data_IF_244537147299
#
_entry.id   IF_244537147299
#
_cell.length_a   1.000
_cell.length_b   1.000
_cell.length_c   1.000
_cell.angle_alpha   90.00
_cell.angle_beta   90.00
_cell.angle_gamma   90.00
#
_symmetry.space_group_name_H-M   'P 1'
#
loop_
_entity.id
_entity.type
_entity.pdbx_description
1 polymer ?
#
# COMPACT_ATOMS: atom_id res chain seq x y z
N UNK A 1 5.45 -58.48 13.28
CA UNK A 1 4.28 -57.95 13.09
C UNK A 1 4.26 -56.66 13.68
N UNK A 2 4.63 -55.65 12.90
CA UNK A 2 4.23 -54.29 12.21
C UNK A 2 2.66 -54.07 12.36
N UNK A 3 2.64 -52.97 13.10
CA UNK A 3 1.58 -51.98 12.45
C UNK A 3 1.96 -50.37 12.76
N UNK A 4 2.46 -50.00 11.97
CA UNK A 4 2.61 -48.54 12.27
C UNK A 4 1.45 -48.03 10.83
N UNK A 5 0.86 -47.19 10.84
CA UNK A 5 0.12 -46.09 10.10
C UNK A 5 -1.22 -46.31 11.45
N UNK A 6 -1.73 -45.03 11.76
CA UNK A 6 -1.95 -43.99 10.89
C UNK A 6 -2.07 -42.45 11.65
N UNK A 7 -1.37 -41.58 11.06
CA UNK A 7 -1.39 -39.66 11.15
C UNK A 7 -1.87 -39.88 9.57
N UNK A 8 -3.25 -39.62 9.71
CA UNK A 8 -4.11 -38.96 8.49
C UNK A 8 -5.81 -38.52 9.38
N UNK A 9 -5.60 -37.34 9.68
CA UNK A 9 -6.93 -36.75 9.57
C UNK A 9 -7.04 -34.80 9.19
N UNK A 10 -6.34 -34.74 8.30
CA UNK A 10 -6.00 -33.77 8.05
C UNK A 10 -6.72 -32.95 6.69
N UNK A 11 -7.70 -33.44 6.96
CA UNK A 11 -8.44 -33.56 5.94
C UNK A 11 -10.26 -32.23 6.15
N UNK A 12 -9.68 -30.98 6.48
CA UNK A 12 -10.89 -30.25 6.35
C UNK A 12 -11.05 -29.86 4.69
N UNK A 13 -12.39 -30.40 3.91
CA UNK A 13 -11.92 -29.17 2.75
C UNK A 13 -12.20 -28.03 3.11
N UNK A 14 -11.39 -27.47 2.44
CA UNK A 14 -11.30 -25.83 2.32
C UNK A 14 -12.49 -25.33 1.69
N UNK A 15 -13.81 -25.84 1.74
CA UNK A 15 -15.05 -25.39 1.31
C UNK A 15 -14.68 -23.40 0.94
N UNK A 16 -14.26 -23.51 -0.22
CA UNK A 16 -14.29 -21.45 -0.54
C UNK A 16 -15.93 -21.69 -1.08
N UNK A 17 -16.66 -21.50 0.11
CA UNK A 17 -18.06 -20.96 -0.55
C UNK A 17 -18.40 -19.29 0.63
N UNK A 18 -17.97 -18.78 -0.51
CA UNK A 18 -18.42 -16.83 0.00
C UNK A 18 -17.44 -16.59 -1.30
N UNK A 19 -17.28 -16.78 -2.93
CA UNK A 19 -17.70 -16.26 -3.83
C UNK A 19 -18.71 -16.01 -4.37
N UNK A 20 -19.63 -14.86 -3.49
CA UNK A 20 -20.63 -14.59 -3.80
C UNK A 20 -20.52 -13.89 -5.45
N UNK A 21 -21.03 -15.08 -6.63
CA UNK A 21 -20.85 -14.78 -8.08
C UNK A 21 -22.22 -13.79 -8.59
N UNK A 22 -22.23 -12.76 -7.85
CA UNK A 22 -23.14 -11.61 -8.10
C UNK A 22 -22.18 -10.33 -7.49
N UNK A 23 -21.38 -10.42 -8.59
CA UNK A 23 -21.44 -9.43 -9.63
C UNK A 23 -22.04 -9.17 -10.91
N UNK A 24 -23.09 -8.71 -10.79
CA UNK A 24 -23.75 -8.12 -11.64
C UNK A 24 -23.08 -7.74 -13.36
N UNK A 25 -22.02 -8.52 -14.07
CA UNK A 25 -21.89 -7.98 -14.85
C UNK A 25 -22.84 -7.76 -15.88
N UNK A 26 -23.81 -6.50 -16.05
CA UNK A 26 -24.38 -6.28 -17.42
C UNK A 26 -23.27 -6.65 -18.12
N UNK A 27 -24.42 -7.42 -19.22
CA UNK A 27 -23.64 -8.31 -20.25
C UNK A 27 -23.25 -7.04 -21.45
N UNK A 28 -23.59 -5.73 -21.27
CA UNK A 28 -23.26 -5.11 -22.42
C UNK A 28 -22.00 -3.91 -21.68
N UNK A 29 -21.18 -4.42 -20.61
CA UNK A 29 -20.34 -3.99 -20.14
C UNK A 29 -18.52 -4.91 -20.16
N UNK A 30 -19.42 -5.97 -20.61
CA UNK A 30 -18.11 -7.24 -20.66
C UNK A 30 -17.63 -6.85 -22.29
N UNK A 31 -17.77 -6.62 -23.23
CA UNK A 31 -17.04 -5.87 -24.60
C UNK A 31 -16.19 -4.87 -24.20
N UNK A 32 -16.55 -3.91 -23.44
CA UNK A 32 -16.28 -2.53 -23.03
C UNK A 32 -14.68 -2.56 -22.12
N UNK A 33 -14.70 -4.04 -20.99
CA UNK A 33 -13.94 -4.18 -20.35
C UNK A 33 -12.59 -4.92 -20.87
N UNK A 34 -13.56 -5.62 -21.64
CA UNK A 34 -11.96 -6.80 -22.24
C UNK A 34 -11.71 -5.57 -23.74
N UNK A 35 -12.50 -4.86 -24.15
CA UNK A 35 -11.62 -3.54 -25.15
C UNK A 35 -10.34 -2.97 -24.38
N UNK A 36 -10.69 -2.67 -23.25
CA UNK A 36 -10.18 -1.81 -22.52
C UNK A 36 -8.51 -2.11 -22.32
N UNK A 37 -8.87 -3.77 -21.63
CA UNK A 37 -7.87 -4.84 -21.67
C UNK A 37 -7.10 -4.82 -22.64
N UNK A 38 -7.36 -5.16 -23.89
CA UNK A 38 -6.84 -5.49 -25.38
C UNK A 38 -6.08 -3.78 -25.65
N UNK A 39 -6.85 -2.90 -25.56
CA UNK A 39 -5.53 -1.73 -25.48
C UNK A 39 -4.51 -1.70 -24.53
N UNK A 40 -4.59 -1.63 -23.03
CA UNK A 40 -3.85 -1.70 -22.17
C UNK A 40 -2.83 -2.90 -22.64
N UNK A 41 -3.08 -3.93 -23.51
CA UNK A 41 -2.39 -4.83 -23.89
C UNK A 41 -1.59 -4.84 -24.97
N UNK A 42 -2.17 -4.06 -25.71
CA UNK A 42 -2.02 -3.99 -26.79
C UNK A 42 -0.55 -3.01 -26.98
N UNK A 43 -0.23 -1.73 -26.00
CA UNK A 43 0.66 -0.56 -26.28
C UNK A 43 1.73 -1.72 -25.22
N UNK A 44 1.72 -2.69 -24.46
CA UNK A 44 2.56 -2.75 -24.11
C UNK A 44 3.80 -3.96 -24.95
N UNK A 45 3.19 -4.35 -26.48
CA UNK A 45 3.69 -5.07 -26.87
C UNK A 45 4.25 -4.56 -28.62
N UNK A 46 4.45 -3.05 -28.01
CA UNK A 46 5.53 -2.38 -29.29
C UNK A 46 6.78 -2.20 -28.21
N UNK A 47 7.09 -2.70 -27.78
CA UNK A 47 8.73 -2.83 -27.02
C UNK A 47 9.70 -3.14 -28.15
N UNK A 48 10.33 -1.82 -28.31
CA UNK A 48 11.69 -1.26 -29.35
C UNK A 48 12.70 -2.10 -28.31
N UNK A 49 13.23 -3.49 -29.31
CA UNK A 49 14.38 -3.84 -28.55
C UNK A 49 15.95 -3.06 -28.50
N UNK A 50 15.64 -1.75 -27.66
CA UNK A 50 16.86 -1.04 -27.36
C UNK A 50 17.69 -1.41 -26.08
N UNK A 51 18.40 -1.49 -26.41
CA UNK A 51 19.38 -1.76 -24.73
C UNK A 51 18.97 -0.46 -24.29
N UNK A 52 18.59 -0.35 -23.16
CA UNK A 52 18.40 0.51 -22.17
C UNK A 52 19.81 1.37 -21.77
N UNK A 53 19.45 2.51 -22.72
CA UNK A 53 21.10 3.40 -22.21
C UNK A 53 21.20 3.55 -20.81
N UNK A 54 22.13 4.44 -20.22
CA UNK A 54 22.58 4.32 -18.70
C UNK A 54 21.93 6.07 -18.32
N UNK A 55 21.60 6.14 -17.57
CA UNK A 55 20.19 7.35 -17.28
C UNK A 55 21.25 8.89 -16.51
N UNK A 56 21.54 9.56 -17.77
CA UNK A 56 21.81 10.92 -17.39
C UNK A 56 22.04 11.52 -16.17
N UNK A 57 22.64 12.30 -15.39
CA UNK A 57 21.81 12.95 -14.79
C UNK A 57 21.44 13.83 -14.86
N UNK A 58 20.88 14.93 -15.90
CA UNK A 58 20.66 15.55 -16.16
C UNK A 58 19.45 15.61 -17.12
N UNK A 59 18.54 14.42 -17.16
CA UNK A 59 17.80 13.76 -17.78
C UNK A 59 16.53 13.71 -17.73
N UNK A 60 16.32 14.27 -16.17
CA UNK A 60 15.14 14.46 -15.46
C UNK A 60 15.16 15.88 -14.58
N UNK A 61 13.72 16.15 -15.25
CA UNK A 61 13.88 17.37 -14.05
C UNK A 61 13.58 17.37 -12.72
N UNK A 62 14.17 18.48 -11.67
CA UNK A 62 14.49 18.42 -10.60
C UNK A 62 13.51 17.99 -9.40
N UNK A 63 12.09 18.99 -10.39
CA UNK A 63 10.79 18.87 -9.40
C UNK A 63 10.31 16.74 -10.42
N UNK A 64 10.82 15.75 -10.86
CA UNK A 64 10.63 15.00 -11.35
C UNK A 64 11.20 14.09 -10.30
N UNK A 65 12.12 14.38 -10.10
CA UNK A 65 13.04 13.78 -8.98
C UNK A 65 12.32 13.65 -7.63
N UNK A 66 12.00 14.75 -7.19
CA UNK A 66 11.36 15.41 -6.57
C UNK A 66 9.79 14.37 -6.00
N UNK A 67 9.53 14.46 -7.52
CA UNK A 67 7.84 13.81 -7.16
C UNK A 67 8.19 12.22 -7.17
N UNK A 68 9.20 11.50 -7.74
CA UNK A 68 9.30 10.16 -7.85
C UNK A 68 9.70 9.69 -6.06
N UNK A 69 10.22 11.14 -5.44
CA UNK A 69 10.72 10.12 -4.42
C UNK A 69 9.76 10.67 -3.33
N UNK A 70 8.66 11.31 -3.18
CA UNK A 70 7.54 11.54 -2.61
C UNK A 70 6.67 10.14 -2.91
N UNK A 71 6.47 9.77 -4.46
CA UNK A 71 5.90 8.83 -4.47
C UNK A 71 6.31 7.08 -3.50
N UNK A 72 7.42 7.16 -3.89
CA UNK A 72 8.25 6.04 -2.85
C UNK A 72 7.83 5.82 -1.72
N UNK A 73 8.27 6.99 -1.07
CA UNK A 73 7.89 7.37 0.64
C UNK A 73 6.15 7.06 0.87
N UNK A 74 5.56 7.65 -0.05
CA UNK A 74 3.82 7.39 0.33
C UNK A 74 3.40 6.04 0.46
N UNK A 75 4.15 5.43 -1.14
CA UNK A 75 3.17 4.47 -0.76
C UNK A 75 4.15 3.05 -0.38
N UNK A 76 5.71 3.36 0.12
CA UNK A 76 6.23 2.71 0.74
C UNK A 76 5.67 2.62 2.29
N UNK A 77 5.17 3.93 3.05
CA UNK A 77 4.65 3.82 3.91
C UNK A 77 3.36 3.47 4.47
N UNK A 78 2.49 3.46 2.78
CA UNK A 78 1.08 2.75 3.09
C UNK A 78 0.67 1.66 3.94
N UNK A 79 1.52 0.96 3.72
CA UNK A 79 1.01 -0.78 4.80
C UNK A 79 1.17 -0.25 6.07
N UNK A 80 2.64 0.27 6.41
CA UNK A 80 2.83 0.63 7.82
C UNK A 80 1.37 1.73 8.27
N UNK A 81 1.34 2.82 7.63
CA UNK A 81 0.25 3.48 7.87
C UNK A 81 -1.68 2.68 8.34
N UNK A 82 -1.52 2.02 7.20
CA UNK A 82 -3.18 1.06 7.41
C UNK A 82 -2.89 0.54 8.77
N UNK A 83 -1.69 -0.50 9.33
CA UNK A 83 -1.59 -0.85 10.46
C UNK A 83 -1.81 0.16 11.40
N UNK A 84 -1.01 0.84 11.68
CA UNK A 84 -1.40 1.80 12.78
C UNK A 84 -2.93 2.12 12.87
N UNK A 85 -3.19 2.87 11.97
CA UNK A 85 -4.98 3.52 11.80
C UNK A 85 -5.98 1.97 12.20
N UNK A 86 -5.57 0.91 12.01
CA UNK A 86 -6.15 -0.30 12.22
C UNK A 86 -5.95 0.07 13.62
N UNK A 87 -4.68 -0.32 14.55
CA UNK A 87 -4.83 -1.05 16.03
C UNK A 87 -4.87 0.39 16.59
N UNK A 88 -5.20 1.66 16.38
CA UNK A 88 -5.57 3.22 16.76
C UNK A 88 -7.20 2.60 16.94
N UNK A 89 -7.70 2.38 15.77
CA UNK A 89 -8.99 2.34 16.07
C UNK A 89 -9.52 1.46 16.83
N UNK A 90 -9.22 -0.09 16.99
CA UNK A 90 -9.62 -0.88 17.26
C UNK A 90 -9.56 -0.43 19.39
N UNK A 91 -8.10 0.48 19.84
CA UNK A 91 -7.65 0.85 20.59
C UNK A 91 -8.84 1.81 21.15
N UNK A 92 -9.10 2.49 20.87
CA UNK A 92 -10.09 3.83 20.45
C UNK A 92 -11.75 3.27 20.62
N UNK A 93 -12.07 2.12 19.98
CA UNK A 93 -13.78 1.77 20.12
C UNK A 93 -13.35 0.62 21.28
N UNK A 94 -12.70 -0.29 21.74
CA UNK A 94 -12.22 -0.92 23.34
C UNK A 94 -12.85 -0.08 24.04
N UNK A 95 -11.76 1.02 24.44
CA UNK A 95 -12.14 1.93 25.62
C UNK A 95 -13.31 2.45 25.44
N UNK A 96 -14.01 2.96 24.24
CA UNK A 96 -15.35 3.58 24.29
C UNK A 96 -16.16 2.47 24.71
N UNK A 97 -16.37 1.61 24.36
CA UNK A 97 -17.35 0.18 24.67
C UNK A 97 -16.80 -0.36 26.45
N UNK A 98 -16.51 0.40 27.40
CA UNK A 98 -15.98 0.00 28.55
C UNK A 98 -15.23 -1.18 28.88
N UNK A 99 -14.36 -1.12 28.08
CA UNK A 99 -13.22 -2.15 27.45
C UNK A 99 -13.92 -3.88 27.60
N UNK A 100 -14.91 -3.73 26.63
CA UNK A 100 -15.68 -5.29 26.58
C UNK A 100 -14.43 -6.12 25.88
N UNK A 101 -14.32 -7.27 25.87
CA UNK A 101 -13.54 -8.48 25.17
C UNK A 101 -14.16 -8.28 23.57
N UNK A 102 -14.92 -8.51 23.13
CA UNK A 102 -15.49 -8.31 21.87
C UNK A 102 -14.61 -7.59 21.06
N UNK A 103 -14.56 -6.28 21.60
CA UNK A 103 -14.07 -5.29 20.43
C UNK A 103 -12.42 -4.73 21.41
N UNK A 104 -11.07 -5.97 21.87
CA UNK A 104 -10.05 -6.45 21.80
C UNK A 104 -9.70 -6.26 20.80
N UNK A 105 -8.08 -4.93 20.64
CA UNK A 105 -7.03 -4.62 19.62
C UNK A 105 -6.66 -6.31 19.44
N UNK A 106 -5.80 -6.57 18.42
CA UNK A 106 -4.68 -7.43 18.39
C UNK A 106 -3.91 -7.22 18.97
N UNK A 107 -3.31 -8.10 19.50
CA UNK A 107 -3.41 -9.60 19.44
C UNK A 107 -4.27 -10.30 20.50
N UNK A 108 -4.81 -9.20 20.95
CA UNK A 108 -5.91 -9.77 22.54
C UNK A 108 -7.32 -10.19 21.84
N UNK A 109 -7.47 -10.35 20.83
CA UNK A 109 -8.69 -10.37 20.47
C UNK A 109 -8.88 -11.80 19.96
N UNK A 110 -10.62 -12.38 20.58
CA UNK A 110 -11.16 -13.54 20.87
C UNK A 110 -11.75 -13.81 19.44
N UNK A 111 -11.46 -14.93 19.12
CA UNK A 111 -12.13 -15.67 17.85
C UNK A 111 -13.91 -15.18 18.06
N UNK A 112 -14.54 -14.69 16.80
CA UNK A 112 -15.83 -14.15 16.69
C UNK A 112 -16.15 -12.70 17.49
N UNK A 113 -14.78 -12.10 17.39
CA UNK A 113 -15.15 -10.47 17.69
C UNK A 113 -15.54 -9.46 16.58
N UNK A 114 -16.32 -8.63 17.10
CA UNK A 114 -16.77 -8.08 15.97
C UNK A 114 -16.49 -7.30 15.13
N UNK A 115 -16.49 -7.37 13.58
CA UNK A 115 -16.20 -6.97 12.94
C UNK A 115 -16.30 -5.43 12.41
N UNK A 116 -15.21 -5.15 11.42
CA UNK A 116 -15.97 -3.80 10.72
C UNK A 116 -16.81 -3.25 10.12
N UNK A 117 -17.70 -2.46 10.21
CA UNK A 117 -18.66 -1.85 9.48
C UNK A 117 -18.16 -1.29 8.26
N UNK A 118 -18.59 -1.35 6.99
CA UNK A 118 -17.78 -0.75 5.71
C UNK A 118 -17.77 0.83 5.90
N UNK A 119 -18.72 1.49 6.95
CA UNK A 119 -17.77 2.95 7.13
C UNK A 119 -16.69 3.01 7.68
N UNK A 120 -16.79 2.24 9.10
CA UNK A 120 -15.58 2.21 9.87
C UNK A 120 -14.36 1.79 8.79
N UNK A 121 -14.18 0.79 7.93
CA UNK A 121 -13.09 0.46 7.01
C UNK A 121 -12.71 1.63 6.48
N UNK A 122 -13.63 2.13 5.92
CA UNK A 122 -13.15 3.26 4.77
C UNK A 122 -12.52 4.45 5.36
N UNK A 123 -13.11 4.78 6.86
CA UNK A 123 -12.47 5.76 7.36
C UNK A 123 -11.15 5.03 7.73
N UNK A 124 -10.72 4.11 8.55
CA UNK A 124 -9.45 3.66 9.16
C UNK A 124 -8.59 3.84 7.91
N UNK A 125 -9.10 3.51 6.51
CA UNK A 125 -8.33 4.07 5.25
C UNK A 125 -7.60 4.78 4.80
N UNK A 126 -8.58 6.12 4.97
CA UNK A 126 -8.81 7.12 4.54
C UNK A 126 -8.50 7.54 5.80
N UNK A 127 -8.08 7.56 6.78
CA UNK A 127 -7.44 8.31 7.61
C UNK A 127 -5.27 7.83 7.78
N UNK A 128 -5.19 6.26 7.40
CA UNK A 128 -3.90 6.01 7.25
C UNK A 128 -3.62 6.61 5.88
N UNK A 129 -4.20 6.40 4.67
CA UNK A 129 -3.93 7.20 3.71
C UNK A 129 -3.32 8.76 3.73
N UNK A 130 -3.87 9.21 4.85
CA UNK A 130 -3.62 10.83 5.27
C UNK A 130 -2.37 10.56 5.67
N UNK A 131 -2.15 9.90 6.53
CA UNK A 131 -1.06 9.54 7.88
C UNK A 131 0.33 9.38 6.43
N UNK A 132 0.24 8.57 5.84
CA UNK A 132 1.25 8.45 4.34
C UNK A 132 1.41 9.53 3.88
N UNK A 133 0.53 10.44 3.38
CA UNK A 133 0.67 11.47 2.86
C UNK A 133 0.98 12.63 3.37
N UNK A 134 1.24 12.39 4.75
CA UNK A 134 1.70 13.70 5.82
C UNK A 134 3.37 13.12 6.04
N UNK A 135 3.64 12.25 5.80
CA UNK A 135 5.36 11.33 5.93
C UNK A 135 5.87 11.81 4.65
N UNK A 136 5.11 11.78 3.60
CA UNK A 136 5.56 11.94 2.66
C UNK A 136 5.57 13.57 2.01
N UNK A 137 5.52 14.14 2.74
CA UNK A 137 4.94 15.64 2.49
C UNK A 137 5.84 16.32 3.67
N UNK A 138 6.49 15.56 4.76
CA UNK A 138 7.12 16.14 5.79
C UNK A 138 8.33 15.80 4.74
N UNK A 139 8.89 15.10 4.43
CA UNK A 139 10.19 14.34 3.69
C UNK A 139 10.44 15.44 2.72
N UNK A 140 8.85 15.68 1.45
CA UNK A 140 9.26 16.58 0.74
C UNK A 140 9.62 18.14 1.39
N UNK A 141 9.21 18.75 2.56
CA UNK A 141 9.74 19.97 2.92
C UNK A 141 11.27 19.92 3.36
N UNK A 142 11.58 18.59 4.09
CA UNK A 142 13.31 18.79 4.59
C UNK A 142 13.91 18.62 3.75
N UNK A 143 13.72 17.79 2.30
CA UNK A 143 14.78 18.10 1.54
C UNK A 143 15.00 19.18 0.76
N UNK A 144 13.36 20.21 0.42
CA UNK A 144 13.24 21.72 0.50
C UNK A 144 14.49 22.62 0.91
N UNK A 145 13.90 22.57 2.05
CA UNK A 145 15.11 22.99 3.08
C UNK A 145 16.53 22.87 3.43
N UNK A 146 17.09 21.49 3.30
CA UNK A 146 18.21 21.12 3.07
C UNK A 146 18.88 21.24 2.23
N UNK A 147 18.10 21.08 0.60
CA UNK A 147 18.64 21.98 -0.47
C UNK A 147 19.28 23.16 -0.81
N UNK A 148 18.44 23.99 -0.03
CA UNK A 148 18.97 25.50 -0.33
C UNK A 148 20.19 25.56 0.85
N UNK A 149 20.12 24.78 1.77
CA UNK A 149 21.93 24.80 2.09
C UNK A 149 22.82 24.27 1.82
N UNK A 150 22.56 23.24 0.99
CA UNK A 150 23.53 22.30 0.17
C UNK A 150 24.05 23.49 -1.07
N UNK A 151 23.34 23.95 -1.68
CA UNK A 151 23.66 24.75 -2.68
C UNK A 151 24.60 25.79 -2.60
N UNK A 152 24.65 26.11 -0.76
CA UNK A 152 25.24 27.38 -0.38
C UNK A 152 27.18 26.44 -0.16
N UNK A 153 27.15 25.41 0.01
CA UNK A 153 28.38 24.91 0.39
C UNK A 153 29.29 24.40 -0.95
N UNK A 154 28.67 24.09 -1.73
CA UNK A 154 29.12 24.13 -3.29
C UNK A 154 29.76 25.30 -3.80
N UNK A 155 29.19 26.34 -3.38
CA UNK A 155 29.22 27.79 -3.75
C UNK A 155 30.78 28.45 -3.28
N UNK A 156 30.80 27.53 -2.12
CA UNK A 156 32.36 28.03 -1.87
C UNK A 156 33.64 27.60 -2.46
N UNK A 157 34.23 28.14 -4.10
CA UNK A 157 35.64 27.86 -4.69
C UNK A 157 36.44 27.15 -4.07
N UNK A 158 37.17 25.95 -4.01
CA UNK A 158 38.69 25.90 -3.10
C UNK A 158 39.55 26.93 -3.50
N UNK A 159 39.64 27.91 -2.57
CA UNK A 159 40.61 28.86 -3.25
C UNK A 159 41.77 28.07 -3.01
N UNK A 160 42.76 28.16 -4.31
CA UNK A 160 43.60 27.04 -4.44
C UNK A 160 44.95 27.02 -3.46
N UNK A 161 45.59 26.36 -2.56
CA UNK A 161 47.29 26.64 -2.36
C UNK A 161 47.96 25.70 -3.52
#
# INVERSE_FOLDING_TARGET
MKRVLQCCAWERPFSVRGIDPDMSVNPARIPVISLLLIIFTGTLIFCQDTEPEEYQEDEFSPLLKELRRGEIIMFGSLPLSIFLAIETYEIYRYVQQDRDPDYAPWPFRRHGGVPFSSRESTGIFLSALGFSFLIAAADFIIGRVQGRGNDRKYSEPEAGD
#
